data_IF_520887844156
#
_entry.id   IF_520887844156
#
_cell.length_a   1.000
_cell.length_b   1.000
_cell.length_c   1.000
_cell.angle_alpha   90.00
_cell.angle_beta   90.00
_cell.angle_gamma   90.00
#
_symmetry.space_group_name_H-M   'P 1'
#
loop_
_entity.id
_entity.type
_entity.pdbx_description
1 polymer ?
#
# COMPACT_ATOMS: atom_id res chain seq x y z
N UNK A 1 -32.20 -27.99 35.04
CA UNK A 1 -31.65 -27.27 33.97
C UNK A 1 -30.43 -26.79 33.68
N UNK A 2 -29.92 -27.84 32.71
CA UNK A 2 -28.53 -27.45 32.04
C UNK A 2 -27.82 -26.38 32.08
N UNK A 3 -26.96 -25.95 31.82
CA UNK A 3 -26.44 -24.66 31.34
C UNK A 3 -26.16 -24.42 29.79
N UNK A 4 -26.78 -25.59 28.87
CA UNK A 4 -27.58 -25.60 27.26
C UNK A 4 -28.81 -24.45 27.08
N UNK A 5 -29.78 -24.36 27.81
CA UNK A 5 -30.39 -23.30 27.64
C UNK A 5 -30.38 -21.52 27.53
N UNK A 6 -28.58 -21.26 28.30
CA UNK A 6 -28.68 -19.92 27.89
C UNK A 6 -28.23 -19.12 26.88
N UNK A 7 -27.56 -19.98 26.16
CA UNK A 7 -27.13 -19.20 24.88
C UNK A 7 -27.68 -19.49 23.64
N UNK A 8 -29.06 -19.46 23.69
CA UNK A 8 -30.05 -19.41 22.08
C UNK A 8 -29.78 -17.69 21.78
N UNK A 9 -30.14 -16.93 22.88
CA UNK A 9 -30.28 -15.31 22.51
C UNK A 9 -28.93 -14.24 22.60
N UNK A 10 -27.82 -14.80 23.28
CA UNK A 10 -26.55 -14.39 23.14
C UNK A 10 -26.07 -14.38 21.85
N UNK A 11 -25.76 -13.09 21.14
CA UNK A 11 -24.73 -13.06 20.06
C UNK A 11 -23.65 -13.35 19.42
N UNK A 12 -23.30 -14.05 18.88
CA UNK A 12 -21.92 -15.26 19.07
C UNK A 12 -20.93 -13.98 19.18
N UNK A 13 -19.72 -14.38 19.91
CA UNK A 13 -18.43 -13.81 19.91
C UNK A 13 -18.09 -12.89 18.60
N UNK A 14 -17.73 -11.35 18.53
CA UNK A 14 -17.56 -11.12 16.99
C UNK A 14 -16.05 -11.54 16.78
N UNK A 15 -15.17 -11.98 17.69
CA UNK A 15 -13.58 -12.65 17.35
C UNK A 15 -13.97 -13.63 16.82
N UNK A 16 -14.40 -14.48 17.64
CA UNK A 16 -14.49 -16.18 17.11
C UNK A 16 -15.83 -16.52 15.62
N UNK A 17 -16.44 -14.85 15.05
CA UNK A 17 -17.10 -14.77 14.02
C UNK A 17 -16.21 -14.57 12.72
N UNK A 18 -15.58 -13.65 13.56
CA UNK A 18 -14.16 -13.31 12.31
C UNK A 18 -12.97 -14.42 12.20
N UNK A 19 -13.00 -15.15 12.87
CA UNK A 19 -12.05 -16.21 12.23
C UNK A 19 -12.24 -17.41 11.94
N UNK A 20 -13.92 -17.82 12.07
CA UNK A 20 -14.30 -18.46 11.33
C UNK A 20 -14.95 -18.00 9.60
N UNK A 21 -15.28 -16.65 9.83
CA UNK A 21 -15.12 -16.60 8.13
C UNK A 21 -13.80 -16.32 7.70
N UNK A 22 -12.96 -16.00 7.98
CA UNK A 22 -11.29 -16.13 7.45
C UNK A 22 -10.79 -17.66 7.59
N UNK A 23 -11.19 -18.42 8.13
CA UNK A 23 -10.86 -20.29 7.67
C UNK A 23 -11.49 -20.55 6.68
N UNK A 24 -12.95 -20.29 6.70
CA UNK A 24 -13.65 -20.49 5.42
C UNK A 24 -13.74 -20.32 4.42
N UNK A 25 -13.31 -18.59 4.06
CA UNK A 25 -12.69 -18.07 2.72
C UNK A 25 -11.29 -19.25 1.92
N UNK A 26 -10.43 -19.19 3.08
CA UNK A 26 -9.11 -20.10 2.80
C UNK A 26 -9.81 -20.82 2.62
N UNK A 27 -9.69 -21.37 2.94
CA UNK A 27 -10.32 -23.24 2.55
C UNK A 27 -11.38 -23.57 1.39
N UNK A 28 -12.28 -22.13 1.26
CA UNK A 28 -12.90 -22.25 -0.39
C UNK A 28 -11.67 -21.78 -1.19
N UNK A 29 -11.37 -20.54 -1.18
CA UNK A 29 -9.98 -20.27 -1.90
C UNK A 29 -9.02 -21.81 -2.41
N UNK A 30 -8.75 -22.59 -1.42
CA UNK A 30 -7.49 -23.61 -1.03
C UNK A 30 -7.73 -24.46 -1.87
N UNK A 31 -9.15 -24.78 -1.87
CA UNK A 31 -9.25 -26.18 -2.31
C UNK A 31 -10.16 -25.84 -3.84
N UNK A 32 -10.44 -24.81 -3.87
CA UNK A 32 -10.58 -24.42 -5.37
C UNK A 32 -10.15 -24.05 -6.30
N UNK A 33 -8.84 -23.21 -5.98
CA UNK A 33 -7.94 -22.26 -6.22
C UNK A 33 -6.58 -22.40 -6.12
N UNK A 34 -6.16 -23.07 -5.74
CA UNK A 34 -4.94 -23.81 -4.81
C UNK A 34 -4.68 -25.19 -4.23
N UNK A 35 -5.14 -26.28 -4.93
CA UNK A 35 -5.48 -27.32 -4.09
C UNK A 35 -4.28 -27.98 -3.92
N UNK A 36 -3.31 -27.64 -5.79
CA UNK A 36 -1.46 -27.76 -5.93
C UNK A 36 -0.88 -27.15 -6.06
N UNK A 37 0.42 -27.43 -6.16
CA UNK A 37 1.00 -26.12 -6.22
C UNK A 37 1.87 -25.53 -7.36
N UNK A 38 1.09 -26.05 -8.90
CA UNK A 38 0.98 -25.60 -9.86
C UNK A 38 0.16 -24.59 -9.90
N UNK A 39 -1.11 -24.70 -9.50
CA UNK A 39 -2.26 -23.78 -9.25
C UNK A 39 -1.96 -22.71 -8.48
N UNK A 40 -1.25 -22.95 -6.90
CA UNK A 40 -0.73 -22.52 -6.11
C UNK A 40 0.40 -20.74 -6.79
N UNK A 41 1.11 -21.11 -7.85
CA UNK A 41 2.59 -20.36 -8.70
C UNK A 41 1.61 -19.42 -9.46
N UNK A 42 0.31 -20.30 -9.84
CA UNK A 42 0.06 -19.10 -11.37
C UNK A 42 0.20 -17.14 -10.39
N UNK A 43 0.05 -16.96 -9.87
CA UNK A 43 0.36 -15.73 -9.90
C UNK A 43 1.73 -14.73 -9.06
N UNK A 44 2.55 -15.97 -8.62
CA UNK A 44 4.33 -15.95 -8.37
C UNK A 44 5.25 -15.85 -9.55
N UNK A 45 5.53 -14.69 -9.44
CA UNK A 45 6.90 -15.00 -10.70
C UNK A 45 7.83 -15.90 -10.05
N UNK A 46 8.18 -16.88 -10.49
CA UNK A 46 9.31 -17.71 -10.37
C UNK A 46 10.88 -17.30 -9.59
N UNK A 47 11.41 -16.36 -10.18
CA UNK A 47 12.69 -15.16 -10.71
C UNK A 47 12.33 -14.00 -9.36
N UNK A 48 11.07 -13.54 -9.38
CA UNK A 48 11.48 -12.04 -8.41
C UNK A 48 10.30 -12.64 -7.56
N UNK A 49 10.67 -12.13 -6.14
CA UNK A 49 9.78 -11.86 -5.02
C UNK A 49 9.04 -11.17 -5.13
N UNK A 50 7.68 -11.34 -4.93
CA UNK A 50 6.65 -10.14 -4.82
C UNK A 50 6.93 -9.30 -3.48
N UNK A 51 6.91 -8.25 -3.44
CA UNK A 51 6.94 -7.63 -2.27
C UNK A 51 6.08 -7.88 -1.10
N UNK A 52 5.41 -8.54 -1.23
CA UNK A 52 4.37 -9.00 0.20
C UNK A 52 5.32 -10.04 0.74
N UNK A 53 5.94 -10.91 -0.54
CA UNK A 53 6.51 -11.92 -0.38
C UNK A 53 8.07 -11.78 0.46
N UNK A 54 8.90 -10.39 0.25
CA UNK A 54 9.66 -10.23 0.33
C UNK A 54 10.01 -9.76 2.13
N UNK A 55 8.75 -8.79 2.12
CA UNK A 55 8.55 -8.14 3.83
C UNK A 55 8.50 -9.61 4.56
N UNK A 56 7.21 -10.57 4.46
CA UNK A 56 7.15 -11.20 5.06
C UNK A 56 8.30 -12.60 5.56
N UNK A 57 8.75 -12.54 4.53
CA UNK A 57 10.37 -13.84 4.57
C UNK A 57 11.21 -12.28 5.40
N UNK A 58 11.94 -11.19 5.28
CA UNK A 58 12.66 -10.69 6.48
C UNK A 58 11.93 -10.63 7.72
N UNK A 59 10.76 -10.35 7.33
CA UNK A 59 10.05 -10.32 9.05
C UNK A 59 10.23 -11.86 10.20
N UNK A 60 9.76 -13.22 9.43
CA UNK A 60 9.57 -14.15 9.42
C UNK A 60 11.38 -14.58 10.06
N UNK A 61 12.26 -14.37 9.55
CA UNK A 61 13.58 -14.52 9.51
C UNK A 61 13.83 -13.88 10.80
N UNK A 62 13.88 -12.58 10.75
CA UNK A 62 14.24 -11.95 11.72
C UNK A 62 12.97 -12.13 13.57
N UNK A 63 12.38 -12.39 12.72
CA UNK A 63 11.34 -13.13 14.44
C UNK A 63 11.71 -14.59 14.55
N UNK A 64 12.74 -15.41 13.65
CA UNK A 64 13.08 -16.36 14.23
C UNK A 64 11.74 -17.75 14.14
N UNK A 65 11.33 -17.04 13.18
CA UNK A 65 9.48 -17.91 12.39
C UNK A 65 9.69 -18.64 11.19
N UNK A 66 11.18 -18.54 10.76
CA UNK A 66 12.26 -19.13 9.44
C UNK A 66 13.64 -19.71 10.10
N UNK A 67 13.99 -20.68 9.08
CA UNK A 67 15.55 -20.95 9.46
C UNK A 67 15.79 -20.41 8.12
N UNK A 68 17.63 -20.16 8.48
CA UNK A 68 18.24 -19.60 7.38
C UNK A 68 18.78 -20.42 6.59
N UNK A 69 19.17 -20.35 5.38
CA UNK A 69 19.88 -21.56 5.01
C UNK A 69 21.45 -21.59 5.37
N UNK A 70 22.22 -22.24 4.88
CA UNK A 70 23.21 -22.63 5.37
C UNK A 70 24.67 -21.56 4.92
N UNK A 71 24.11 -21.36 3.70
CA UNK A 71 24.93 -20.22 2.47
C UNK A 71 24.44 -18.78 2.83
N UNK A 72 23.19 -18.58 3.41
CA UNK A 72 22.65 -17.08 3.68
C UNK A 72 22.98 -16.47 4.89
N UNK A 73 23.24 -14.93 4.65
CA UNK A 73 23.86 -13.99 5.68
C UNK A 73 22.49 -13.86 6.47
N UNK A 74 22.67 -13.58 8.02
CA UNK A 74 21.34 -13.19 8.74
C UNK A 74 21.18 -11.74 8.57
N UNK A 75 19.73 -11.72 8.97
CA UNK A 75 18.82 -10.28 8.12
C UNK A 75 19.73 -9.51 9.13
N UNK A 76 19.96 -8.20 8.67
CA UNK A 76 20.90 -6.87 9.30
C UNK A 76 20.15 -5.89 9.31
N UNK A 77 20.45 -4.65 9.68
CA UNK A 77 19.22 -3.36 9.91
C UNK A 77 19.32 -2.91 8.35
N UNK A 78 20.26 -2.99 7.74
CA UNK A 78 20.06 -2.54 6.46
C UNK A 78 18.69 -3.53 5.79
N UNK A 79 18.49 -4.41 5.73
CA UNK A 79 16.88 -5.80 5.14
C UNK A 79 15.92 -4.77 5.84
N UNK A 80 16.15 -4.87 7.21
CA UNK A 80 14.71 -3.82 7.73
C UNK A 80 14.46 -2.79 7.37
N UNK A 81 15.47 -2.46 7.12
CA UNK A 81 14.61 -1.17 6.47
C UNK A 81 14.64 -0.96 4.86
N UNK A 82 14.75 -2.14 3.90
CA UNK A 82 14.73 -2.62 2.97
C UNK A 82 12.92 -2.99 2.99
N UNK A 83 12.92 -3.71 4.17
CA UNK A 83 11.46 -4.13 4.19
C UNK A 83 10.40 -2.93 4.31
N UNK A 84 10.82 -2.15 5.14
CA UNK A 84 10.02 -1.35 6.10
C UNK A 84 9.55 -0.39 4.76
N UNK A 85 10.42 -0.07 3.44
CA UNK A 85 10.54 0.64 2.58
C UNK A 85 9.81 0.21 1.75
N UNK A 86 9.21 -0.96 1.64
CA UNK A 86 8.26 -1.60 0.93
C UNK A 86 6.90 -1.67 1.22
N UNK A 87 6.60 -1.65 2.66
CA UNK A 87 5.12 -1.29 2.93
C UNK A 87 4.26 -0.45 2.84
N UNK A 88 4.99 0.44 2.44
CA UNK A 88 3.85 1.75 1.49
C UNK A 88 3.04 1.35 0.30
N UNK A 89 4.51 0.40 -0.55
CA UNK A 89 4.06 -0.38 -1.72
C UNK A 89 2.74 -1.41 -1.73
N UNK A 90 3.23 -2.11 -0.75
CA UNK A 90 2.54 -3.69 -0.46
C UNK A 90 0.80 -3.06 0.27
N UNK A 91 0.44 -2.27 1.17
CA UNK A 91 -0.49 -1.51 1.48
C UNK A 91 -1.03 -1.01 -0.28
N UNK A 92 -0.58 -0.35 -1.10
CA UNK A 92 -1.01 0.21 -2.08
C UNK A 92 -1.15 -0.94 -2.92
N UNK A 93 -0.72 -1.87 -3.12
CA UNK A 93 -1.36 -3.34 -3.76
C UNK A 93 -2.52 -3.84 -3.49
N UNK A 94 -2.59 -4.33 -1.98
CA UNK A 94 -3.58 -4.69 -1.52
C UNK A 94 -4.69 -3.64 -1.44
N UNK A 95 -5.30 -2.76 -1.21
CA UNK A 95 -5.64 -1.62 -2.01
C UNK A 95 -6.57 -1.60 -3.08
N UNK A 96 -5.34 -1.77 -4.17
CA UNK A 96 -5.86 -2.00 -5.87
C UNK A 96 -6.70 -3.33 -6.04
N UNK A 97 -5.90 -4.14 -5.12
CA UNK A 97 -6.57 -5.78 -5.39
C UNK A 97 -7.95 -5.68 -4.89
N UNK A 98 -8.08 -5.10 -3.40
CA UNK A 98 -9.23 -5.03 -2.82
C UNK A 98 -10.20 -4.22 -3.63
N UNK A 99 -10.34 -2.71 -4.44
CA UNK A 99 -10.92 -2.27 -5.33
C UNK A 99 -10.93 -2.86 -6.42
N UNK A 100 -10.13 -3.60 -7.25
CA UNK A 100 -10.76 -4.38 -8.00
C UNK A 100 -11.19 -5.20 -7.98
N UNK A 101 -11.11 -6.48 -6.74
CA UNK A 101 -12.19 -7.65 -6.38
C UNK A 101 -13.60 -6.88 -6.09
N UNK A 102 -13.50 -5.68 -5.08
CA UNK A 102 -14.80 -5.11 -5.20
C UNK A 102 -15.86 -4.43 -6.00
N UNK A 103 -15.18 -3.65 -7.67
CA UNK A 103 -15.41 -3.77 -8.94
C UNK A 103 -16.33 -4.97 -9.53
N UNK A 104 -15.06 -6.13 -9.64
CA UNK A 104 -15.63 -7.63 -9.93
C UNK A 104 -16.72 -7.71 -9.80
N UNK A 105 -16.86 -7.92 -7.77
CA UNK A 105 -18.19 -8.41 -7.62
C UNK A 105 -19.49 -7.64 -7.55
N UNK A 106 -19.24 -6.39 -8.08
CA UNK A 106 -20.46 -5.34 -8.61
C UNK A 106 -20.95 -5.72 -9.96
N UNK A 107 -19.99 -6.10 -10.95
CA UNK A 107 -19.95 -6.17 -11.81
C UNK A 107 -20.36 -7.90 -12.02
N UNK A 108 -20.78 -8.68 -11.37
CA UNK A 108 -21.40 -9.76 -11.23
C UNK A 108 -22.69 -9.58 -10.52
N UNK A 109 -23.10 -8.42 -10.47
CA UNK A 109 -24.36 -8.28 -10.03
C UNK A 109 -24.37 -8.59 -8.18
N UNK A 110 -23.63 -8.86 -7.43
CA UNK A 110 -23.25 -8.39 -6.24
C UNK A 110 -24.03 -7.21 -5.79
N UNK A 111 -24.74 -7.40 -4.51
CA UNK A 111 -25.50 -6.02 -4.21
C UNK A 111 -24.16 -5.89 -2.79
N UNK A 112 -24.55 -4.37 -2.46
CA UNK A 112 -23.84 -3.74 -1.49
C UNK A 112 -23.97 -4.94 0.26
N UNK A 113 -25.24 -5.11 0.01
CA UNK A 113 -26.07 -6.31 1.20
C UNK A 113 -25.25 -7.10 1.28
N UNK A 114 -24.95 -8.46 0.09
CA UNK A 114 -24.31 -8.87 0.01
C UNK A 114 -22.67 -9.12 0.89
N UNK A 115 -22.28 -8.22 -0.09
CA UNK A 115 -20.99 -7.96 0.05
C UNK A 115 -20.80 -7.54 1.42
N UNK A 116 -21.74 -6.29 2.28
CA UNK A 116 -21.33 -5.96 3.72
C UNK A 116 -21.46 -7.57 4.44
N UNK A 117 -22.41 -8.23 4.21
CA UNK A 117 -21.89 -9.15 4.98
C UNK A 117 -21.20 -10.38 4.83
N UNK A 118 -20.36 -10.55 3.61
CA UNK A 118 -19.47 -11.37 3.48
C UNK A 118 -18.07 -11.10 3.82
N UNK A 119 -18.07 -9.42 4.37
CA UNK A 119 -17.42 -8.89 4.78
C UNK A 119 -17.37 -8.71 6.28
N UNK A 120 -18.05 -9.58 6.76
CA UNK A 120 -18.92 -8.97 7.99
C UNK A 120 -18.94 -7.46 9.11
N UNK A 121 -19.27 -6.92 7.96
CA UNK A 121 -19.71 -5.42 8.00
C UNK A 121 -21.45 -5.31 8.36
N UNK A 122 -21.95 -4.09 9.68
CA UNK A 122 -22.77 -4.69 10.15
C UNK A 122 -23.60 -3.43 8.82
N UNK A 123 -23.61 -2.75 8.01
CA UNK A 123 -23.91 -2.30 7.39
C UNK A 123 -24.08 -2.26 5.22
N UNK A 124 -24.62 -2.06 4.75
CA UNK A 124 -24.02 -2.21 2.94
C UNK A 124 -23.35 -0.58 2.86
N UNK A 125 -23.66 0.36 3.74
CA UNK A 125 -23.42 2.15 3.42
C UNK A 125 -21.54 1.75 3.66
N UNK A 126 -21.16 0.52 4.79
CA UNK A 126 -20.15 0.58 5.46
C UNK A 126 -18.92 -0.08 4.54
N UNK A 127 -19.74 -1.19 3.35
CA UNK A 127 -18.85 -1.24 2.40
C UNK A 127 -18.43 -0.64 1.20
N UNK A 128 -19.77 0.02 1.06
CA UNK A 128 -19.89 1.54 -0.38
C UNK A 128 -18.67 2.61 0.23
N UNK A 129 -18.43 2.81 1.65
CA UNK A 129 -17.80 3.89 2.15
C UNK A 129 -16.23 3.72 1.60
N UNK A 130 -16.27 2.15 2.46
CA UNK A 130 -14.90 1.52 2.16
C UNK A 130 -14.39 1.77 0.57
N UNK A 131 -15.05 1.34 -0.34
CA UNK A 131 -15.26 0.99 -2.37
C UNK A 131 -14.64 2.21 -2.37
N UNK A 132 -15.51 3.27 -1.70
CA UNK A 132 -15.05 4.86 -2.24
C UNK A 132 -13.88 5.88 -1.55
N UNK A 133 -13.14 4.80 -0.02
CA UNK A 133 -12.07 5.30 0.04
C UNK A 133 -11.17 4.72 -0.61
N UNK A 134 -11.01 3.67 -1.20
CA UNK A 134 -10.25 2.48 -1.87
C UNK A 134 -10.02 3.18 -3.17
N UNK A 135 -10.82 3.90 -4.25
CA UNK A 135 -10.89 4.35 -5.04
C UNK A 135 -10.16 5.70 -5.46
N UNK A 136 -10.27 6.65 -4.04
CA UNK A 136 -9.70 7.66 -4.01
C UNK A 136 -8.48 7.61 -4.08
N UNK A 137 -8.38 6.50 -3.31
CA UNK A 137 -6.77 6.74 -3.30
C UNK A 137 -6.04 5.65 -4.17
N UNK A 138 -6.23 4.80 -4.96
CA UNK A 138 -5.31 3.88 -6.53
C UNK A 138 -5.36 5.39 -7.44
N UNK A 139 -6.66 6.16 -7.37
CA UNK A 139 -6.90 7.40 -8.51
C UNK A 139 -5.69 8.50 -8.29
N UNK A 140 -5.51 8.44 -6.57
CA UNK A 140 -4.17 9.82 -6.19
C UNK A 140 -2.88 9.27 -6.50
N UNK A 141 -2.91 7.72 -6.76
CA UNK A 141 -1.50 7.19 -6.61
C UNK A 141 -0.95 7.50 -8.40
N UNK A 142 -2.29 6.86 -9.20
CA UNK A 142 -2.11 7.21 -10.45
C UNK A 142 -1.46 8.36 -11.00
N UNK A 143 -2.52 9.41 -10.01
CA UNK A 143 -1.51 10.91 -10.71
C UNK A 143 -1.00 11.75 -10.01
N UNK A 144 0.00 11.34 -9.09
CA UNK A 144 1.26 11.54 -8.81
C UNK A 144 2.49 11.55 -9.72
N UNK A 145 2.33 10.86 -10.36
CA UNK A 145 3.65 10.46 -11.25
C UNK A 145 3.66 11.31 -13.29
N UNK A 146 2.47 12.29 -13.08
CA UNK A 146 2.40 13.15 -13.95
C UNK A 146 3.22 14.49 -13.93
N UNK A 147 2.98 15.06 -12.72
CA UNK A 147 3.52 16.30 -12.27
C UNK A 147 4.69 16.88 -11.99
N UNK A 148 5.50 15.87 -12.25
CA UNK A 148 7.05 15.85 -12.47
C UNK A 148 7.99 16.84 -13.10
N UNK A 149 6.81 16.37 -14.61
CA UNK A 149 7.79 16.72 -15.65
C UNK A 149 7.88 17.78 -16.34
N UNK A 150 7.48 19.34 -16.18
CA UNK A 150 7.19 20.53 -17.01
C UNK A 150 7.77 21.60 -16.21
N UNK A 151 9.13 21.68 -15.34
CA UNK A 151 9.37 23.07 -14.80
C UNK A 151 10.95 22.83 -15.20
N UNK A 152 11.40 22.54 -15.95
CA UNK A 152 12.69 23.10 -16.67
C UNK A 152 13.05 23.25 -18.27
N UNK A 153 12.69 24.12 -18.84
CA UNK A 153 12.40 25.25 -19.32
C UNK A 153 12.32 26.14 -19.55
N UNK A 154 13.04 27.24 -18.56
CA UNK A 154 12.48 28.78 -19.05
C UNK A 154 13.44 29.63 -18.36
N UNK A 155 14.71 29.62 -17.98
CA UNK A 155 15.60 30.61 -17.74
C UNK A 155 16.46 31.16 -18.34
N UNK A 156 16.69 31.20 -19.32
CA UNK A 156 17.49 32.45 -20.27
C UNK A 156 17.79 33.71 -21.03
N UNK A 157 17.84 34.48 -20.28
CA UNK A 157 17.60 35.88 -21.24
C UNK A 157 16.90 36.78 -21.15
N UNK A 158 16.94 37.79 -20.46
CA UNK A 158 16.72 39.18 -20.32
C UNK A 158 17.26 40.09 -19.21
N UNK A 159 17.89 40.74 -19.04
CA UNK A 159 18.49 41.93 -19.46
C UNK A 159 17.88 43.05 -18.75
N UNK A 160 18.77 43.57 -17.64
CA UNK A 160 19.06 45.53 -17.52
C UNK A 160 17.20 46.13 -16.76
N UNK A 161 18.03 46.66 -15.61
CA UNK A 161 18.34 48.31 -15.73
C UNK A 161 17.82 48.45 -14.05
N UNK A 162 18.73 49.68 -14.21
CA UNK A 162 18.54 50.60 -12.73
C UNK A 162 18.58 50.47 -11.53
N UNK A 163 19.79 50.94 -11.14
CA UNK A 163 19.77 52.16 -10.07
C UNK A 163 21.31 52.86 -9.62
N UNK A 164 21.57 54.06 -10.30
CA UNK A 164 22.20 54.95 -9.96
C UNK A 164 22.36 55.52 -8.59
N UNK A 165 23.21 55.78 -7.79
CA UNK A 165 23.26 57.24 -6.83
C UNK A 165 24.72 57.05 -5.59
N UNK A 166 25.42 57.85 -5.34
CA UNK A 166 26.21 58.25 -4.67
C UNK A 166 27.12 57.59 -4.18
N UNK A 167 28.33 57.86 -4.39
CA UNK A 167 28.47 58.71 -3.67
C UNK A 167 30.63 58.85 -4.36
N UNK A 168 30.84 60.05 -4.53
CA UNK A 168 32.26 61.01 -4.80
C UNK A 168 33.16 60.44 -3.62
N UNK A 169 34.45 60.68 -4.13
CA UNK A 169 35.72 61.32 -3.45
C UNK A 169 36.91 60.68 -3.31
N UNK A 170 37.73 61.47 -4.26
CA UNK A 170 39.54 61.30 -3.87
C UNK A 170 40.05 61.20 -5.37
N UNK A 171 40.64 61.87 -5.74
CA UNK A 171 40.81 62.78 -7.08
C UNK A 171 42.49 62.60 -6.93
N UNK A 172 43.12 61.93 -7.36
CA UNK A 172 44.75 61.85 -7.69
C UNK A 172 45.59 62.90 -7.55
N UNK A 173 46.94 63.46 -7.14
CA UNK A 173 47.42 64.57 -7.23
C UNK A 173 48.54 65.05 -8.80
N UNK A 174 48.61 66.01 -8.88
CA UNK A 174 49.38 66.28 -10.04
C UNK A 174 49.63 67.37 -10.74
N UNK A 175 50.25 68.25 -10.58
CA UNK A 175 51.63 69.20 -10.89
C UNK A 175 51.17 69.54 -12.69
N UNK A 176 51.24 70.58 -12.71
CA UNK A 176 52.14 71.25 -13.75
C UNK A 176 51.44 72.78 -13.96
N UNK A 177 52.24 74.19 -13.65
CA UNK A 177 53.58 74.82 -13.82
C UNK A 177 53.73 75.83 -12.95
#
# INVERSE_FOLDING_TARGET
MTAAEQDLFTAPDPAHARAHRTYAALTRIAERHASDDARRRRHTNPYVPDPYEAVALVTALAAGGAELAADEEPVDSADLVAALTLVPHVRAELDALEAGLLRLARDRGLTWQSIAYGLGLGTPQAARQRYERLTGRVGAETGSDTRGQSDESGQSDTRAENSGRGDREGHSGGRAR
#
